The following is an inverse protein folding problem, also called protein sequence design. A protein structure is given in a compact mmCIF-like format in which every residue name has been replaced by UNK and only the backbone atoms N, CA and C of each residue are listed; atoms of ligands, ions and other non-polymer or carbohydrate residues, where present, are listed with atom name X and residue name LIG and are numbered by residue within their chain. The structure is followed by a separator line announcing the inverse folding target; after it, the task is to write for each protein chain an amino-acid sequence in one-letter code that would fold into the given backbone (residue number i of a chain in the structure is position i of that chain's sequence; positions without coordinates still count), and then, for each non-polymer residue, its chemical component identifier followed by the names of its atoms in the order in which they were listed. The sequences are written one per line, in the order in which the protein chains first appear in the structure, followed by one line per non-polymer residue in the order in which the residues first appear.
data_IF_829882749768
#
_entry.id   IF_829882749768
#
_cell.length_a   1.000
_cell.length_b   1.000
_cell.length_c   1.000
_cell.angle_alpha   90.00
_cell.angle_beta   90.00
_cell.angle_gamma   90.00
#
_symmetry.space_group_name_H-M   'P 1'
#
loop_
_entity.id
_entity.type
_entity.pdbx_description
1 polymer ?
#
# COMPACT_ATOMS: atom_id res chain seq x y z
N UNK A 1 14.88 -10.32 -3.22
CA UNK A 1 15.21 -9.09 -3.04
C UNK A 1 14.10 -8.17 -3.87
N UNK A 2 13.99 -8.87 -5.81
CA UNK A 2 13.51 -7.85 -6.45
C UNK A 2 11.97 -8.18 -5.81
N UNK A 3 11.12 -8.92 -5.44
CA UNK A 3 10.06 -9.02 -4.95
C UNK A 3 9.68 -7.80 -4.03
N UNK A 4 10.62 -7.65 -3.27
CA UNK A 4 10.83 -6.94 -1.52
C UNK A 4 10.68 -5.15 -2.52
N UNK A 5 11.36 -5.04 -3.78
CA UNK A 5 11.06 -3.69 -4.37
C UNK A 5 10.00 -3.76 -4.87
N UNK A 6 9.39 -5.01 -6.00
CA UNK A 6 8.09 -4.78 -6.41
C UNK A 6 7.16 -4.14 -5.30
N UNK A 7 6.67 -5.01 -4.24
CA UNK A 7 5.68 -4.86 -3.40
C UNK A 7 5.79 -3.48 -2.60
N UNK A 8 7.43 -2.45 -2.25
CA UNK A 8 7.19 -1.49 -2.16
C UNK A 8 6.44 -0.39 -3.00
N UNK A 9 7.09 -0.84 -4.74
CA UNK A 9 6.70 0.52 -5.83
C UNK A 9 4.94 -0.19 -5.77
N UNK A 10 4.46 -1.00 -5.65
CA UNK A 10 2.62 -1.17 -5.49
C UNK A 10 2.39 -0.73 -4.63
N UNK A 11 3.08 -0.75 -3.02
CA UNK A 11 2.45 -0.14 -2.19
C UNK A 11 1.90 1.42 -2.23
N UNK A 12 3.16 1.76 -2.38
CA UNK A 12 3.11 2.94 -3.22
C UNK A 12 2.06 3.79 -3.84
N UNK A 13 1.97 3.11 -5.19
CA UNK A 13 1.09 2.84 -6.14
C UNK A 13 -0.13 3.10 -5.84
N UNK A 14 -0.47 1.97 -5.21
CA UNK A 14 -1.71 2.19 -4.46
C UNK A 14 -2.29 2.87 -3.33
N UNK A 15 -1.16 3.40 -2.45
CA UNK A 15 -1.53 4.88 -1.94
C UNK A 15 -1.65 5.97 -2.14
N UNK A 16 -0.87 6.25 -3.30
CA UNK A 16 -1.36 7.43 -4.32
C UNK A 16 -3.13 7.12 -4.79
N UNK A 17 -2.93 6.41 -5.00
CA UNK A 17 -4.17 5.65 -5.68
C UNK A 17 -5.49 6.15 -4.44
N UNK A 18 -5.43 5.38 -3.19
CA UNK A 18 -6.43 5.10 -3.00
C UNK A 18 -6.70 6.90 -1.70
N UNK A 19 -5.35 7.68 -1.45
CA UNK A 19 -5.17 9.16 -0.93
C UNK A 19 -5.95 9.66 -2.02
N UNK A 20 -6.74 9.58 -3.32
CA UNK A 20 -7.19 11.15 -4.41
C UNK A 20 -8.03 10.10 -4.26
N UNK A 21 -8.34 8.47 -4.40
CA UNK A 21 -10.12 8.58 -5.00
C UNK A 21 -10.55 8.89 -3.24
N UNK A 22 -10.42 8.11 -2.11
CA UNK A 22 -10.86 8.42 -0.41
C UNK A 22 -10.84 9.77 -0.33
N UNK A 23 -10.26 10.70 -1.11
CA UNK A 23 -10.40 11.98 -0.22
C UNK A 23 -10.56 12.28 0.72
N UNK A 24 -9.78 11.80 1.86
CA UNK A 24 -9.73 12.30 3.27
C UNK A 24 -8.97 12.89 3.77
N UNK A 25 -10.69 13.67 4.58
CA UNK A 25 -10.21 14.98 5.54
C UNK A 25 -10.00 13.58 6.65
N UNK A 26 -9.02 13.47 6.64
CA UNK A 26 -7.79 12.80 7.55
C UNK A 26 -8.15 13.71 8.94
N UNK A 27 -9.23 13.10 10.11
CA UNK A 27 -9.12 13.49 11.06
C UNK A 27 -7.52 13.38 11.86
N UNK A 28 -6.85 14.05 11.30
CA UNK A 28 -5.50 13.82 11.68
C UNK A 28 -4.26 12.47 11.63
N UNK A 29 -3.12 12.80 11.77
CA UNK A 29 -1.76 12.15 11.48
C UNK A 29 -2.20 10.78 11.78
N UNK A 30 -3.22 10.54 12.81
CA UNK A 30 -3.22 9.01 12.72
C UNK A 30 -3.70 8.05 11.64
N UNK A 31 -4.73 8.45 11.70
CA UNK A 31 -5.40 7.81 9.73
C UNK A 31 -4.47 7.79 8.64
N UNK A 32 -3.88 8.67 8.43
CA UNK A 32 -2.82 8.80 7.42
C UNK A 32 -1.59 7.90 7.38
N UNK A 33 -1.01 7.48 8.49
CA UNK A 33 0.19 6.47 8.94
C UNK A 33 -0.76 5.24 8.97
N UNK A 34 -1.95 4.82 9.41
CA UNK A 34 -2.67 3.26 8.95
C UNK A 34 -3.40 3.57 7.78
N UNK A 35 -3.32 4.37 6.96
CA UNK A 35 -3.93 4.56 5.21
C UNK A 35 -2.41 3.96 4.60
N UNK A 36 -1.30 4.14 5.05
CA UNK A 36 0.02 4.07 4.20
C UNK A 36 0.41 2.65 5.00
N UNK A 37 0.26 2.32 5.82
CA UNK A 37 0.38 0.79 6.58
C UNK A 37 -0.55 -0.14 5.66
N UNK A 38 -1.76 -0.27 5.31
CA UNK A 38 -2.92 -0.78 5.04
C UNK A 38 -2.40 -0.95 3.37
N UNK A 39 -2.18 -0.12 2.48
CA UNK A 39 -1.45 -0.13 1.20
C UNK A 39 0.20 -0.73 1.15
N UNK A 40 0.73 -0.67 2.24
CA UNK A 40 2.21 -0.90 1.61
C UNK A 40 1.53 -3.10 2.12
N UNK A 41 0.70 -3.35 2.90
CA UNK A 41 0.49 -4.63 3.01
C UNK A 41 -0.03 -4.94 2.05
N UNK A 42 -1.44 -4.32 1.31
CA UNK A 42 -1.92 -4.69 -0.11
C UNK A 42 -0.66 -4.63 -0.90
N UNK A 43 0.07 -4.21 -1.29
CA UNK A 43 1.19 -4.52 -1.96
C UNK A 43 1.80 -5.48 -1.87
N UNK A 44 2.50 -5.86 -0.57
CA UNK A 44 2.90 -7.09 -0.68
C UNK A 44 1.89 -8.35 -0.61
N UNK A 45 0.98 -8.15 -0.25
CA UNK A 45 -0.05 -9.78 -0.71
C UNK A 45 -0.11 -9.56 -2.29
N UNK A 46 -0.14 -8.55 -2.88
CA UNK A 46 -0.42 -8.54 -4.22
C UNK A 46 0.83 -9.34 -4.97
N UNK A 47 2.09 -8.70 -4.47
CA UNK A 47 2.79 -9.13 -5.34
C UNK A 47 3.32 -10.66 -4.77
N UNK A 48 3.08 -10.69 -3.68
CA UNK A 48 3.07 -12.34 -3.32
C UNK A 48 2.45 -12.73 -3.45
N UNK A 49 0.85 -12.66 -4.32
CA UNK A 49 0.63 -13.53 -4.93
C UNK A 49 0.84 -14.25 -6.26
N UNK A 50 1.99 -13.10 -7.21
CA UNK A 50 2.29 -13.03 -8.39
C UNK A 50 3.69 -13.75 -8.00
N UNK A 51 4.36 -14.50 -7.19
CA UNK A 51 5.80 -14.75 -6.51
C UNK A 51 5.28 -16.27 -5.87
N UNK A 52 3.97 -16.58 -5.47
CA UNK A 52 3.48 -17.80 -4.66
C UNK A 52 3.70 -18.38 -3.33
N UNK A 53 4.11 -16.96 -2.63
CA UNK A 53 4.54 -17.06 -1.44
C UNK A 53 4.13 -16.28 -0.39
N UNK A 54 2.42 -16.23 -0.32
CA UNK A 54 1.53 -15.93 0.16
C UNK A 54 0.11 -16.15 -0.19
#
# INVERSE_FOLDING_TARGET
MIHIILAIIVGIVVWALYHQIFSVAYFGLGAFFVEIWVCFIIGYVAVGKLFGWV
#
